data_IF_066907757926
#
_entry.id   IF_066907757926
#
_cell.length_a   1.000
_cell.length_b   1.000
_cell.length_c   1.000
_cell.angle_alpha   90.00
_cell.angle_beta   90.00
_cell.angle_gamma   90.00
#
_symmetry.space_group_name_H-M   'P 1'
#
loop_
_entity.id
_entity.type
_entity.pdbx_description
1 polymer ?
#
# COMPACT_ATOMS: atom_id res chain seq x y z
N UNK A 1 13.92 0.18 3.90
CA UNK A 1 12.88 0.42 4.33
C UNK A 1 12.76 2.20 4.52
N UNK A 2 13.87 3.01 3.91
CA UNK A 2 13.11 4.26 3.49
C UNK A 2 11.59 4.35 3.24
N UNK A 3 11.67 3.99 1.59
CA UNK A 3 10.53 4.33 0.77
C UNK A 3 9.15 3.58 1.57
N UNK A 4 9.09 2.53 2.37
CA UNK A 4 7.59 2.10 2.97
C UNK A 4 7.42 2.92 3.99
N UNK A 5 8.60 3.89 4.37
CA UNK A 5 8.02 5.11 5.95
C UNK A 5 7.96 6.06 4.68
N UNK A 6 8.29 6.66 3.89
CA UNK A 6 7.80 8.00 3.06
C UNK A 6 6.47 7.43 2.38
N UNK A 7 5.89 6.09 1.86
CA UNK A 7 4.50 5.97 1.31
C UNK A 7 3.71 6.04 2.41
N UNK A 8 3.70 5.67 3.70
CA UNK A 8 3.28 5.81 5.15
C UNK A 8 2.86 7.64 5.32
N UNK A 9 4.16 8.43 5.26
CA UNK A 9 3.90 9.32 5.65
C UNK A 9 2.87 10.24 4.20
N UNK A 10 2.79 9.60 3.12
CA UNK A 10 2.39 10.43 1.60
C UNK A 10 0.73 9.48 2.04
N UNK A 11 0.17 8.43 2.66
CA UNK A 11 -1.34 7.79 2.82
C UNK A 11 -1.99 8.80 3.92
N UNK A 12 -1.01 8.92 5.30
CA UNK A 12 -1.77 10.04 6.42
C UNK A 12 -1.52 11.56 5.95
N UNK A 13 -0.95 11.85 5.02
CA UNK A 13 -1.57 13.20 4.09
C UNK A 13 -2.43 13.19 3.29
N UNK A 14 -2.53 12.12 2.53
CA UNK A 14 -3.85 12.07 1.30
C UNK A 14 -5.34 11.18 1.53
N UNK A 15 -4.71 10.35 2.89
CA UNK A 15 -5.90 9.41 2.75
C UNK A 15 -6.28 9.79 4.60
N UNK A 16 -6.37 10.65 5.16
CA UNK A 16 -6.86 11.13 6.55
C UNK A 16 -7.66 10.12 7.57
N UNK A 17 -8.45 9.38 6.12
CA UNK A 17 -9.50 8.07 7.04
C UNK A 17 -8.40 6.84 6.94
N UNK A 18 -7.79 6.80 6.56
CA UNK A 18 -7.02 5.70 7.05
C UNK A 18 -6.50 5.79 8.62
N UNK A 19 -6.66 4.48 9.25
CA UNK A 19 -6.21 4.11 10.86
C UNK A 19 -4.71 4.42 10.82
N UNK A 20 -3.67 4.65 11.28
CA UNK A 20 -2.52 5.10 11.17
C UNK A 20 -2.27 3.88 11.63
N UNK A 21 -2.26 3.48 13.45
CA UNK A 21 -1.94 2.14 14.04
C UNK A 21 -2.32 0.85 13.15
N UNK A 22 -3.02 0.75 12.21
CA UNK A 22 -3.94 0.10 11.14
C UNK A 22 -2.98 -0.64 9.83
N UNK A 23 -2.48 0.91 9.49
CA UNK A 23 -2.24 0.52 8.41
C UNK A 23 -0.55 0.49 8.29
N UNK A 24 -0.19 -0.63 7.56
CA UNK A 24 1.48 -1.74 7.15
C UNK A 24 1.54 -1.58 5.86
N UNK A 25 2.66 -0.91 5.19
CA UNK A 25 3.41 -0.67 4.09
C UNK A 25 4.08 -1.96 4.08
N UNK A 26 4.51 -2.68 3.44
CA UNK A 26 5.47 -3.65 2.97
C UNK A 26 5.90 -3.35 1.43
N UNK A 27 7.16 -3.24 1.83
CA UNK A 27 8.03 -3.33 0.54
C UNK A 27 8.85 -4.59 0.38
N UNK A 28 8.85 -5.51 -1.21
CA UNK A 28 9.50 -6.31 -1.21
C UNK A 28 10.26 -5.98 -2.74
N UNK A 29 11.64 -5.96 -2.73
CA UNK A 29 12.26 -6.90 -3.84
C UNK A 29 12.46 -7.77 -4.18
N UNK A 30 11.92 -8.01 -5.90
CA UNK A 30 12.44 -9.55 -5.75
C UNK A 30 12.40 -9.57 -7.40
N UNK A 31 13.55 -10.69 -7.57
CA UNK A 31 14.01 -10.69 -8.54
C UNK A 31 13.12 -11.20 -10.17
N UNK A 32 12.12 -11.59 -9.99
CA UNK A 32 10.76 -11.96 -11.05
C UNK A 32 10.39 -11.15 -11.20
N UNK A 33 9.44 -10.33 -10.20
CA UNK A 33 8.57 -9.34 -9.90
C UNK A 33 8.74 -7.55 -9.82
N UNK A 34 10.14 -7.73 -9.74
CA UNK A 34 10.73 -6.13 -9.50
C UNK A 34 10.37 -5.75 -8.48
N UNK A 35 9.88 -4.51 -7.74
CA UNK A 35 9.65 -3.93 -6.89
C UNK A 35 7.82 -4.24 -6.03
N UNK A 36 7.38 -4.73 -5.22
CA UNK A 36 6.33 -5.27 -5.06
C UNK A 36 6.29 -4.28 -3.65
N UNK A 37 4.54 -3.62 -3.64
CA UNK A 37 4.21 -2.48 -2.59
C UNK A 37 2.87 -3.72 -2.38
N UNK A 38 2.68 -3.47 -1.18
CA UNK A 38 1.35 -3.86 -0.09
C UNK A 38 1.35 -3.14 0.70
N UNK A 39 0.12 -2.73 0.81
CA UNK A 39 -0.84 -1.86 1.61
C UNK A 39 -1.77 -2.45 2.11
N UNK A 40 -1.57 -3.30 3.61
CA UNK A 40 -2.57 -3.23 4.25
C UNK A 40 -3.24 -2.24 5.05
N UNK A 41 -4.40 -1.68 5.37
CA UNK A 41 -4.99 -0.56 5.99
C UNK A 41 -6.77 -0.92 6.33
N UNK A 42 -6.74 0.07 7.53
CA UNK A 42 -8.22 0.20 7.49
C UNK A 42 -8.44 1.70 7.82
N UNK A 43 -9.78 1.84 6.63
CA UNK A 43 -10.69 2.77 6.37
C UNK A 43 -11.52 2.80 7.75
N UNK A 44 -11.54 4.02 8.40
CA UNK A 44 -12.50 4.78 9.37
C UNK A 44 -13.76 5.24 8.43
N UNK A 45 -14.90 4.75 8.46
CA UNK A 45 -15.85 5.58 7.68
C UNK A 45 -17.14 5.03 9.03
N UNK A 46 -17.66 6.05 8.55
CA UNK A 46 -19.14 5.90 9.49
C UNK A 46 -20.36 5.31 8.29
N UNK A 47 -21.25 3.80 8.95
CA UNK A 47 -20.99 3.27 9.94
C UNK A 47 -19.68 2.36 10.86
N UNK A 48 -19.28 2.20 9.53
CA UNK A 48 -18.43 0.39 9.63
C UNK A 48 -17.39 0.86 9.04
N UNK A 49 -16.07 0.41 9.57
CA UNK A 49 -15.04 0.61 9.23
C UNK A 49 -14.53 -0.51 8.36
N UNK A 50 -13.55 -0.21 6.74
CA UNK A 50 -13.37 -1.12 5.88
C UNK A 50 -11.85 -1.66 5.76
N UNK A 51 -11.67 -2.98 5.75
CA UNK A 51 -10.23 -3.06 5.47
C UNK A 51 -10.21 -3.09 3.52
N UNK A 52 -9.41 -2.44 3.15
CA UNK A 52 -7.96 -2.17 2.18
C UNK A 52 -7.24 -3.32 1.64
N UNK A 53 -6.96 -3.61 1.12
CA UNK A 53 -5.57 -4.22 0.28
C UNK A 53 -5.15 -3.61 -0.91
N UNK A 54 -4.43 -2.50 -0.96
CA UNK A 54 -3.57 -2.71 -2.08
C UNK A 54 -2.07 -3.46 -2.68
N UNK A 55 -2.23 -4.19 -3.24
CA UNK A 55 -0.74 -4.70 -4.17
C UNK A 55 -0.48 -4.07 -5.79
N UNK A 56 0.71 -3.16 -5.41
CA UNK A 56 1.37 -2.35 -6.61
C UNK A 56 2.44 -3.64 -7.23
N UNK A 57 2.92 -3.81 -8.39
CA UNK A 57 3.98 -4.43 -8.75
C UNK A 57 4.65 -3.74 -9.57
N UNK A 58 5.79 -3.21 -9.64
CA UNK A 58 6.64 -2.51 -10.64
C UNK A 58 7.65 -2.92 -10.91
N UNK A 59 7.89 -3.36 -12.89
CA UNK A 59 8.85 -4.16 -13.31
C UNK A 59 10.00 -3.02 -13.45
N UNK A 60 11.29 -3.17 -12.91
CA UNK A 60 12.23 -2.53 -13.00
C UNK A 60 13.19 -2.35 -13.81
N UNK A 61 12.86 -3.65 -15.02
CA UNK A 61 13.77 -3.37 -16.20
C UNK A 61 12.88 -2.05 -17.13
N UNK A 62 11.18 -1.64 -16.87
CA UNK A 62 10.83 -1.12 -18.13
C UNK A 62 9.83 -0.29 -17.50
N UNK A 63 9.96 -0.07 -16.27
CA UNK A 63 9.04 0.91 -15.43
C UNK A 63 7.23 0.36 -15.40
N UNK A 64 7.00 -0.60 -15.74
CA UNK A 64 5.31 -0.77 -15.63
C UNK A 64 5.21 -1.12 -14.69
N UNK A 65 4.15 -0.34 -13.91
CA UNK A 65 3.20 -0.33 -12.56
C UNK A 65 2.36 -1.42 -12.58
N UNK A 66 1.90 -1.85 -12.30
CA UNK A 66 0.19 -2.07 -11.98
C UNK A 66 -0.20 -2.41 -10.26
N UNK A 67 -1.55 -1.68 -10.08
CA UNK A 67 -2.28 -1.86 -8.62
C UNK A 67 -3.65 -2.46 -9.19
N UNK A 68 -3.40 -3.39 -7.88
CA UNK A 68 -4.28 -4.25 -8.18
C UNK A 68 -5.09 -3.71 -6.91
N UNK A 69 -6.46 -3.79 -6.17
CA UNK A 69 -7.30 -4.22 -5.13
C UNK A 69 -7.25 -5.29 -4.98
N UNK A 70 -7.10 -6.27 -3.60
CA UNK A 70 -7.12 -7.74 -2.70
C UNK A 70 -8.58 -7.08 -2.65
N UNK A 71 -10.23 -8.04 -2.78
CA UNK A 71 -10.78 -8.30 -2.39
C UNK A 71 -10.62 -9.01 -0.89
N UNK A 72 -10.95 -9.32 0.51
CA UNK A 72 -10.70 -9.93 1.61
C UNK A 72 -11.81 -11.01 1.30
#
# INVERSE_FOLDING_TARGET
QALAREIRSVLATFEPRLKESATKVTVTLGDKVGLKIEIDAVLIMTPTPERMRLRTTINLDNGLARTEFRES
#
